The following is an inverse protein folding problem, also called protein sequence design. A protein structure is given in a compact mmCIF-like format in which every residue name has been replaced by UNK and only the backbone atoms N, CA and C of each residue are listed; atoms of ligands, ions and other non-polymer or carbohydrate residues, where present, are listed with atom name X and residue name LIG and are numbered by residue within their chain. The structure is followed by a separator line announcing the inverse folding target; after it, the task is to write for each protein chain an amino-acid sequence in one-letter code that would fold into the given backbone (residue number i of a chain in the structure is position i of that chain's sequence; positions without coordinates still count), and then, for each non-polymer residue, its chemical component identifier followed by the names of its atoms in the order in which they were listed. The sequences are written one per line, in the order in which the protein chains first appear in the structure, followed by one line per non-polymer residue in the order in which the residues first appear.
data_IF_611434403303
#
_entry.id   IF_611434403303
#
_cell.length_a   1.000
_cell.length_b   1.000
_cell.length_c   1.000
_cell.angle_alpha   90.00
_cell.angle_beta   90.00
_cell.angle_gamma   90.00
#
_symmetry.space_group_name_H-M   'P 1'
#
loop_
_entity.id
_entity.type
_entity.pdbx_description
1 polymer ?
#
# COMPACT_ATOMS: atom_id res chain seq x y z
N UNK A 1 32.10 0.56 -1.25
CA UNK A 1 31.93 -0.07 -1.92
C UNK A 1 30.93 0.23 -3.08
N UNK A 2 29.39 1.32 -2.82
CA UNK A 2 28.88 1.80 -3.57
C UNK A 2 29.19 2.46 -4.17
N UNK A 3 30.05 3.43 -3.87
CA UNK A 3 31.02 4.79 -4.49
C UNK A 3 31.78 4.08 -5.41
N UNK A 4 32.22 3.31 -5.23
CA UNK A 4 33.34 2.11 -6.34
C UNK A 4 32.48 1.91 -7.69
N UNK A 5 31.29 1.27 -7.44
CA UNK A 5 30.53 0.87 -8.09
C UNK A 5 29.90 2.16 -9.24
N UNK A 6 29.55 3.39 -8.52
CA UNK A 6 29.03 4.32 -8.82
C UNK A 6 29.89 5.26 -10.28
N UNK A 7 31.50 5.16 -9.75
CA UNK A 7 32.61 5.62 -10.30
C UNK A 7 32.98 4.59 -11.83
N UNK A 8 33.32 3.57 -11.12
CA UNK A 8 33.07 2.04 -12.29
C UNK A 8 31.77 2.43 -13.73
N UNK A 9 30.42 2.53 -13.02
CA UNK A 9 29.25 2.58 -14.00
C UNK A 9 29.01 4.40 -14.86
N UNK A 10 29.65 5.52 -13.86
CA UNK A 10 30.04 6.87 -14.82
C UNK A 10 30.84 6.58 -15.68
N UNK A 11 32.38 6.21 -15.41
CA UNK A 11 33.33 5.91 -16.35
C UNK A 11 33.26 5.06 -17.24
N UNK A 12 32.63 4.05 -16.92
CA UNK A 12 32.19 3.04 -18.06
C UNK A 12 30.89 4.19 -19.25
N UNK A 13 30.29 4.82 -18.57
CA UNK A 13 29.16 5.54 -19.19
C UNK A 13 29.90 6.42 -20.08
N UNK A 14 30.64 7.12 -19.38
CA UNK A 14 31.69 8.23 -20.74
C UNK A 14 32.64 7.82 -21.61
N UNK A 15 32.85 6.13 -21.08
CA UNK A 15 33.85 6.10 -22.24
C UNK A 15 32.91 5.24 -23.33
N UNK A 16 32.08 4.63 -22.97
CA UNK A 16 30.77 3.55 -24.28
C UNK A 16 30.08 5.34 -25.25
N UNK A 17 30.01 6.44 -24.04
CA UNK A 17 29.48 7.62 -24.90
C UNK A 17 30.77 8.22 -26.16
N UNK A 18 32.02 8.26 -25.48
CA UNK A 18 33.21 8.80 -25.97
C UNK A 18 33.49 7.59 -27.39
N UNK A 19 32.93 6.57 -27.29
CA UNK A 19 33.35 5.71 -27.88
C UNK A 19 32.21 5.50 -29.21
N UNK A 20 30.60 5.64 -28.43
CA UNK A 20 29.36 5.90 -29.70
C UNK A 20 29.77 7.55 -30.34
N UNK A 21 30.27 7.82 -29.98
CA UNK A 21 30.33 9.29 -30.18
C UNK A 21 31.70 9.54 -31.68
N UNK A 22 32.82 9.04 -31.07
CA UNK A 22 33.68 8.46 -32.22
C UNK A 22 33.30 7.68 -33.58
N UNK A 23 32.04 6.61 -32.89
CA UNK A 23 31.65 6.14 -33.96
C UNK A 23 30.65 6.69 -34.89
N UNK A 24 29.78 6.88 -34.26
CA UNK A 24 29.35 7.86 -34.68
C UNK A 24 29.92 9.43 -36.01
N UNK A 25 30.53 9.86 -35.20
CA UNK A 25 31.15 10.94 -36.26
C UNK A 25 32.31 9.98 -37.76
N UNK A 26 32.57 9.13 -37.66
CA UNK A 26 33.03 8.32 -38.93
C UNK A 26 32.18 8.16 -39.27
N UNK A 27 30.89 7.54 -39.40
CA UNK A 27 29.93 6.80 -40.14
C UNK A 27 29.34 8.48 -40.75
N UNK A 28 29.00 8.86 -39.99
CA UNK A 28 28.61 10.99 -40.41
C UNK A 28 29.32 10.81 -41.69
N UNK A 29 31.02 10.87 -41.26
CA UNK A 29 31.77 11.17 -42.75
C UNK A 29 31.34 10.44 -43.81
N UNK A 30 31.58 9.22 -43.54
CA UNK A 30 31.32 8.02 -44.67
C UNK A 30 29.88 8.55 -45.79
N UNK A 31 29.09 8.54 -44.70
CA UNK A 31 27.62 8.67 -45.38
C UNK A 31 28.05 10.20 -46.70
N UNK A 32 27.89 10.97 -45.65
CA UNK A 32 28.44 12.44 -46.41
C UNK A 32 29.48 12.30 -47.54
N UNK A 33 30.13 11.80 -47.44
CA UNK A 33 31.34 11.21 -48.49
C UNK A 33 30.78 10.22 -49.69
N UNK A 34 29.68 9.53 -49.22
CA UNK A 34 28.61 8.22 -50.23
C UNK A 34 27.69 9.34 -50.78
N UNK A 35 27.30 10.52 -50.21
CA UNK A 35 26.24 11.10 -51.03
C UNK A 35 26.51 12.20 -51.88
N UNK A 36 28.36 12.44 -51.49
CA UNK A 36 29.19 13.83 -52.78
C UNK A 36 29.21 12.49 -53.68
N UNK A 37 29.89 11.62 -53.61
CA UNK A 37 30.22 10.46 -54.84
C UNK A 37 28.56 9.87 -55.50
N UNK A 38 27.91 10.00 -54.97
CA UNK A 38 26.72 9.64 -56.00
C UNK A 38 26.05 10.92 -56.31
N UNK A 39 26.49 11.75 -56.32
CA UNK A 39 26.24 13.30 -57.28
C UNK A 39 25.63 14.44 -56.38
N UNK A 40 25.29 14.26 -55.36
CA UNK A 40 24.43 15.08 -54.30
C UNK A 40 25.55 16.72 -54.17
N UNK A 41 25.41 17.63 -54.10
CA UNK A 41 26.20 18.92 -53.90
C UNK A 41 26.83 18.69 -52.60
N UNK A 42 28.21 19.07 -52.66
CA UNK A 42 28.70 18.75 -51.44
C UNK A 42 28.25 19.69 -50.11
N UNK A 43 27.73 21.21 -50.36
CA UNK A 43 26.78 22.18 -49.57
C UNK A 43 25.60 21.25 -49.02
N UNK A 44 24.99 20.36 -49.25
CA UNK A 44 23.81 19.58 -49.36
C UNK A 44 23.95 18.06 -48.52
N UNK A 45 25.35 17.27 -49.32
CA UNK A 45 25.84 16.14 -48.73
C UNK A 45 25.57 15.90 -47.02
N UNK A 46 26.00 16.88 -46.43
CA UNK A 46 25.59 16.35 -44.94
C UNK A 46 24.41 16.36 -44.38
N UNK A 47 23.40 17.05 -44.75
CA UNK A 47 21.62 16.40 -44.91
C UNK A 47 21.46 15.17 -44.47
N UNK A 48 22.64 14.34 -45.28
CA UNK A 48 21.59 12.81 -45.64
C UNK A 48 22.04 12.04 -44.31
N UNK A 49 23.06 12.51 -43.46
CA UNK A 49 23.81 11.47 -42.57
C UNK A 49 22.66 12.17 -41.19
N UNK A 50 22.36 13.59 -41.07
CA UNK A 50 21.16 14.06 -40.37
C UNK A 50 19.81 13.46 -40.54
N UNK A 51 19.46 13.61 -41.44
CA UNK A 51 17.98 13.16 -41.52
C UNK A 51 18.46 11.47 -41.20
N UNK A 52 19.16 10.73 -41.58
CA UNK A 52 18.87 9.14 -41.18
C UNK A 52 19.46 8.90 -39.01
N UNK A 53 20.66 9.53 -39.18
CA UNK A 53 20.79 9.91 -37.27
C UNK A 53 19.44 10.59 -36.69
N UNK A 54 19.24 11.58 -37.11
CA UNK A 54 17.73 12.03 -36.51
C UNK A 54 16.18 11.17 -36.38
N UNK A 55 16.28 10.37 -37.92
CA UNK A 55 15.03 9.46 -37.85
C UNK A 55 15.46 8.18 -36.89
N UNK A 56 16.60 7.76 -36.17
CA UNK A 56 17.31 6.88 -35.04
C UNK A 56 17.07 7.07 -34.07
N UNK A 57 16.91 8.55 -33.93
CA UNK A 57 17.12 9.26 -32.32
C UNK A 57 15.26 9.35 -32.26
N UNK A 58 14.70 9.85 -33.46
CA UNK A 58 13.34 9.74 -33.07
C UNK A 58 12.84 8.75 -32.71
N UNK A 59 13.10 7.43 -33.59
CA UNK A 59 12.23 6.43 -33.31
C UNK A 59 12.82 5.95 -31.86
N UNK A 60 13.88 6.06 -31.53
CA UNK A 60 14.39 5.51 -30.33
C UNK A 60 13.73 5.89 -29.07
N UNK A 61 13.73 7.54 -29.36
CA UNK A 61 12.88 8.08 -28.28
C UNK A 61 10.98 7.44 -28.27
N UNK A 62 10.93 7.71 -29.23
CA UNK A 62 9.37 6.75 -29.56
C UNK A 62 9.46 5.49 -28.85
N UNK A 63 10.46 4.51 -29.16
CA UNK A 63 10.64 3.26 -28.46
C UNK A 63 10.24 3.44 -27.15
N UNK A 64 11.44 4.43 -26.69
CA UNK A 64 11.94 4.87 -24.75
C UNK A 64 10.22 5.44 -24.57
N UNK A 65 9.65 6.32 -24.94
CA UNK A 65 8.16 6.95 -25.05
C UNK A 65 6.87 5.19 -24.50
N UNK A 66 7.49 4.46 -25.41
CA UNK A 66 6.50 3.45 -25.54
C UNK A 66 6.49 2.00 -24.16
N UNK A 67 8.26 2.44 -24.11
CA UNK A 67 8.27 1.31 -22.21
C UNK A 67 7.92 2.08 -21.39
N UNK A 68 7.92 3.38 -21.34
CA UNK A 68 7.54 4.43 -20.18
C UNK A 68 6.26 4.26 -20.09
N UNK A 69 5.01 3.92 -21.08
CA UNK A 69 3.77 4.05 -21.32
C UNK A 69 3.30 2.89 -21.08
N UNK A 70 3.93 1.79 -21.18
CA UNK A 70 3.99 -0.19 -21.45
C UNK A 70 2.86 -0.15 -22.20
N UNK A 71 3.11 0.53 -23.62
CA UNK A 71 2.74 0.18 -24.82
C UNK A 71 3.48 -1.17 -25.60
N UNK A 72 2.53 -1.78 -26.85
CA UNK A 72 3.56 -2.42 -27.24
C UNK A 72 4.70 -2.05 -28.38
N UNK A 73 5.88 -2.28 -27.87
CA UNK A 73 7.44 -1.57 -28.00
C UNK A 73 8.08 -2.90 -29.22
N UNK A 74 7.47 -3.55 -30.20
CA UNK A 74 7.70 -4.08 -31.29
C UNK A 74 7.73 -3.56 -32.38
N UNK A 75 7.24 -2.64 -32.78
CA UNK A 75 6.91 -1.75 -34.17
C UNK A 75 8.34 -0.91 -34.10
N UNK A 76 8.32 0.15 -32.83
CA UNK A 76 9.92 0.78 -32.96
C UNK A 76 10.85 0.12 -32.48
N UNK A 77 11.16 -1.07 -31.88
CA UNK A 77 12.11 -1.79 -32.62
C UNK A 77 12.28 -2.16 -33.31
N UNK A 78 11.46 -3.11 -34.40
CA UNK A 78 11.30 -2.78 -35.89
C UNK A 78 12.31 -2.02 -36.90
N UNK A 79 12.09 -0.35 -36.54
CA UNK A 79 12.51 0.51 -36.91
C UNK A 79 13.70 0.72 -36.84
N UNK A 80 14.01 0.75 -35.46
CA UNK A 80 15.51 0.85 -35.13
C UNK A 80 16.32 0.04 -36.30
N UNK A 81 15.73 -1.38 -35.53
CA UNK A 81 16.28 -2.49 -36.28
C UNK A 81 16.93 -2.25 -37.40
N UNK A 82 15.94 -2.36 -38.41
CA UNK A 82 15.76 -1.76 -40.47
C UNK A 82 16.67 -0.50 -40.32
N UNK A 83 16.65 0.65 -39.92
CA UNK A 83 17.24 1.82 -39.88
C UNK A 83 19.08 1.64 -39.37
N UNK A 84 19.50 0.54 -38.73
CA UNK A 84 21.04 0.37 -38.14
C UNK A 84 21.27 -0.84 -39.51
N UNK A 85 20.01 -1.79 -39.74
CA UNK A 85 20.91 -2.57 -41.34
C UNK A 85 20.70 -1.46 -42.18
N UNK A 86 20.21 -0.78 -42.86
CA UNK A 86 20.26 0.11 -43.81
C UNK A 86 21.59 0.66 -43.36
N UNK A 87 21.65 1.24 -42.98
CA UNK A 87 23.43 1.52 -42.09
C UNK A 87 24.74 1.43 -42.30
N UNK A 88 24.31 -0.04 -41.84
CA UNK A 88 25.72 -0.71 -42.08
C UNK A 88 25.77 -1.07 -43.62
N UNK A 89 24.48 -1.47 -44.33
CA UNK A 89 24.61 -1.39 -45.78
C UNK A 89 25.59 -0.49 -46.72
N UNK A 90 24.97 0.93 -46.30
CA UNK A 90 25.26 1.72 -46.92
C UNK A 90 27.06 2.07 -46.56
N UNK A 91 26.98 1.97 -45.50
CA UNK A 91 28.53 1.89 -44.81
C UNK A 91 29.61 1.24 -45.77
N UNK A 92 29.02 -0.18 -45.98
CA UNK A 92 30.08 -1.37 -46.33
C UNK A 92 29.60 -1.27 -48.10
N UNK A 93 28.53 -0.51 -48.60
CA UNK A 93 28.73 -0.04 -50.16
C UNK A 93 29.78 0.56 -50.61
N UNK A 94 29.74 1.56 -49.13
CA UNK A 94 30.59 2.83 -49.43
C UNK A 94 32.18 2.43 -49.61
N UNK A 95 32.32 1.42 -49.12
CA UNK A 95 33.83 0.86 -48.54
C UNK A 95 34.45 -0.20 -49.76
N UNK A 96 34.43 0.44 -50.85
CA UNK A 96 34.13 -0.98 -52.09
C UNK A 96 35.62 -1.54 -51.85
N UNK A 97 35.13 -2.88 -52.81
CA UNK A 97 36.44 -4.01 -53.12
C UNK A 97 37.21 -4.22 -51.96
N UNK A 98 37.68 -3.89 -51.46
CA UNK A 98 37.97 -5.40 -50.27
C UNK A 98 37.03 -5.55 -48.95
N UNK A 99 37.00 -7.03 -48.71
CA UNK A 99 36.22 -7.80 -47.65
C UNK A 99 37.06 -6.92 -46.45
N UNK A 100 38.10 -6.51 -46.23
CA UNK A 100 38.68 -6.01 -44.71
C UNK A 100 38.23 -4.71 -44.54
N UNK A 101 37.64 -4.12 -45.80
CA UNK A 101 37.20 -2.18 -45.60
C UNK A 101 35.77 -2.63 -45.83
N UNK A 102 35.45 -3.69 -45.83
CA UNK A 102 33.74 -4.00 -46.01
C UNK A 102 33.37 -3.87 -44.05
N UNK A 103 34.08 -4.88 -43.78
CA UNK A 103 34.18 -5.87 -42.32
C UNK A 103 34.59 -4.12 -41.33
N UNK A 104 35.44 -2.92 -41.47
CA UNK A 104 35.79 -2.41 -40.75
C UNK A 104 34.77 -0.88 -40.78
N UNK A 105 34.30 -1.22 -41.90
CA UNK A 105 33.19 -0.47 -42.08
C UNK A 105 31.67 -0.36 -41.22
N UNK A 106 31.25 -1.39 -41.03
CA UNK A 106 30.48 -2.25 -40.72
C UNK A 106 30.32 -1.99 -38.52
N UNK A 107 31.83 -1.94 -38.22
CA UNK A 107 32.24 -1.61 -36.82
C UNK A 107 31.37 -0.61 -36.24
N UNK A 108 31.48 0.53 -37.08
CA UNK A 108 30.82 1.92 -36.51
C UNK A 108 28.96 1.67 -36.14
N UNK A 109 28.88 1.53 -37.13
CA UNK A 109 27.45 1.46 -36.80
C UNK A 109 26.78 0.47 -35.73
N UNK A 110 27.58 -0.71 -35.93
CA UNK A 110 26.80 -1.68 -35.10
C UNK A 110 27.15 -1.27 -33.42
N UNK A 111 28.24 -1.09 -33.28
CA UNK A 111 28.91 -0.27 -32.07
C UNK A 111 28.07 0.79 -31.55
N UNK A 112 27.59 1.43 -32.31
CA UNK A 112 26.60 2.67 -31.97
C UNK A 112 25.16 2.21 -31.90
N UNK A 113 24.87 1.30 -32.47
CA UNK A 113 23.59 0.29 -31.89
C UNK A 113 23.50 -0.72 -30.70
N UNK A 114 24.39 -1.31 -30.35
CA UNK A 114 25.10 -1.44 -29.01
C UNK A 114 25.30 -0.64 -28.15
N UNK A 115 25.83 0.81 -28.39
CA UNK A 115 26.26 1.06 -26.95
C UNK A 115 25.22 1.89 -26.74
N UNK A 116 23.91 2.07 -28.05
CA UNK A 116 22.66 3.09 -27.83
C UNK A 116 22.03 2.06 -26.91
N UNK A 117 21.46 0.63 -27.04
CA UNK A 117 20.62 -0.10 -27.03
C UNK A 117 21.61 -0.26 -24.74
N UNK A 118 22.87 -0.03 -24.79
CA UNK A 118 23.00 -0.11 -23.72
C UNK A 118 22.78 0.94 -22.49
N UNK A 119 22.94 2.25 -23.19
CA UNK A 119 21.85 3.85 -22.23
C UNK A 119 20.56 3.17 -22.39
N UNK A 120 20.08 3.36 -22.42
CA UNK A 120 18.33 2.94 -22.76
C UNK A 120 18.11 1.98 -22.17
N UNK A 121 18.61 1.08 -21.45
CA UNK A 121 18.86 -0.49 -20.61
C UNK A 121 19.14 0.57 -19.67
N UNK A 122 20.07 1.14 -19.38
CA UNK A 122 20.84 1.80 -18.02
C UNK A 122 19.66 3.48 -17.65
N UNK A 123 19.19 4.05 -18.31
CA UNK A 123 18.22 4.88 -17.99
C UNK A 123 16.78 4.39 -17.92
N UNK A 124 16.33 2.95 -18.07
CA UNK A 124 15.44 2.57 -17.67
C UNK A 124 15.42 1.70 -16.70
N UNK A 125 16.34 1.01 -16.28
CA UNK A 125 17.17 0.48 -14.70
C UNK A 125 17.21 1.89 -13.59
N UNK A 126 17.53 3.00 -14.17
CA UNK A 126 17.64 4.42 -13.26
C UNK A 126 16.41 4.84 -12.85
N UNK A 127 15.30 5.09 -14.22
CA UNK A 127 14.09 5.55 -13.65
C UNK A 127 13.16 4.36 -13.20
N UNK A 128 13.62 3.18 -13.24
CA UNK A 128 12.48 2.43 -12.57
C UNK A 128 12.85 2.30 -10.91
N UNK A 129 14.15 2.63 -10.32
CA UNK A 129 14.59 2.27 -9.25
C UNK A 129 14.33 3.85 -8.12
N UNK A 130 14.26 4.98 -9.03
CA UNK A 130 13.52 6.05 -9.06
C UNK A 130 12.35 6.09 -8.44
N UNK A 131 11.24 5.73 -9.35
CA UNK A 131 9.94 5.04 -9.01
C UNK A 131 9.84 4.41 -8.20
N UNK A 132 10.81 3.44 -7.46
CA UNK A 132 11.11 2.00 -6.21
C UNK A 132 11.01 2.89 -5.03
N UNK A 133 12.00 3.99 -5.24
CA UNK A 133 12.31 4.68 -4.08
C UNK A 133 11.42 5.94 -3.79
N UNK A 134 10.79 6.74 -4.17
CA UNK A 134 9.75 7.37 -4.28
C UNK A 134 8.91 6.69 -3.53
N UNK A 135 8.15 5.94 -4.16
CA UNK A 135 6.84 4.70 -3.35
C UNK A 135 7.32 4.62 -2.49
N UNK A 136 8.40 3.81 -2.32
CA UNK A 136 8.92 3.18 -0.28
C UNK A 136 9.47 4.27 0.66
N UNK A 137 9.56 5.69 -0.05
CA UNK A 137 9.58 7.09 0.45
C UNK A 137 8.18 7.34 1.39
N UNK A 138 7.30 6.59 0.46
CA UNK A 138 5.88 7.31 0.58
C UNK A 138 5.69 6.74 1.77
N UNK A 139 5.52 5.28 1.52
CA UNK A 139 5.21 4.29 2.43
C UNK A 139 5.41 4.10 3.98
N UNK A 140 6.95 4.42 4.12
CA UNK A 140 7.40 4.93 5.01
C UNK A 140 7.20 6.05 6.05
N UNK A 141 6.92 6.95 5.59
CA UNK A 141 6.10 8.44 5.57
C UNK A 141 4.71 8.12 6.45
N UNK A 142 3.79 7.26 5.52
CA UNK A 142 2.08 7.02 6.05
C UNK A 142 2.63 6.09 6.99
N UNK A 143 3.79 5.13 7.65
CA UNK A 143 4.06 4.41 8.65
C UNK A 143 4.35 5.04 9.65
N UNK A 144 4.81 5.84 9.38
CA UNK A 144 5.50 6.86 10.41
C UNK A 144 4.04 8.02 11.28
N UNK A 145 3.22 8.53 10.05
CA UNK A 145 2.22 9.22 10.61
C UNK A 145 1.26 8.13 11.44
N UNK A 146 1.25 6.80 10.98
CA UNK A 146 0.04 6.25 11.57
C UNK A 146 0.95 5.89 12.85
N UNK A 147 1.50 5.46 13.22
CA UNK A 147 2.56 4.97 14.63
C UNK A 147 1.88 6.03 15.31
N UNK A 148 2.77 7.53 14.81
CA UNK A 148 2.27 9.38 15.45
C UNK A 148 0.97 9.14 15.84
N UNK A 149 -0.09 9.04 15.13
CA UNK A 149 -2.01 8.84 15.21
C UNK A 149 -2.29 7.80 16.53
N UNK A 150 -1.37 6.60 16.57
CA UNK A 150 -1.30 5.51 17.15
C UNK A 150 -0.87 6.10 18.95
N UNK A 151 0.11 6.61 18.81
CA UNK A 151 0.75 7.44 20.09
C UNK A 151 0.24 8.03 20.66
N UNK A 152 -0.84 8.90 19.73
CA UNK A 152 -1.84 9.90 20.63
C UNK A 152 -2.87 9.74 21.15
N UNK A 153 -3.35 8.84 20.52
CA UNK A 153 -4.64 8.06 20.90
C UNK A 153 -4.44 6.95 22.18
N UNK A 154 -3.45 5.91 22.18
CA UNK A 154 -2.96 5.61 23.30
C UNK A 154 -2.66 6.85 24.29
N UNK A 155 -1.75 8.02 24.23
CA UNK A 155 -2.08 9.10 25.00
C UNK A 155 -3.44 9.17 25.69
N UNK A 156 -4.08 9.68 24.91
CA UNK A 156 -5.08 10.38 25.32
C UNK A 156 -6.42 9.46 25.98
N UNK A 157 -6.05 8.04 25.87
CA UNK A 157 -6.73 6.59 26.19
C UNK A 157 -6.08 6.59 27.63
N UNK A 158 -5.25 6.76 27.94
CA UNK A 158 -4.23 6.94 29.38
C UNK A 158 -4.43 8.08 30.25
N UNK A 159 -4.89 9.07 29.58
CA UNK A 159 -5.19 10.43 30.25
C UNK A 159 -6.55 10.11 30.93
N UNK A 160 -7.63 9.54 29.90
CA UNK A 160 -8.87 9.30 30.22
C UNK A 160 -8.63 8.53 31.31
N UNK A 161 -8.28 7.54 31.45
CA UNK A 161 -7.94 6.11 32.32
C UNK A 161 -8.03 7.05 33.78
N UNK A 162 -6.40 7.58 33.76
CA UNK A 162 -6.05 8.17 34.86
C UNK A 162 -7.19 9.39 35.46
N UNK A 163 -8.15 10.07 34.78
CA UNK A 163 -9.18 10.92 35.20
C UNK A 163 -10.47 9.84 35.68
N UNK A 164 -10.39 8.76 35.12
CA UNK A 164 -11.69 7.74 35.62
C UNK A 164 -11.32 6.90 37.16
N UNK A 165 -9.87 6.64 37.00
CA UNK A 165 -9.39 6.21 38.83
C UNK A 165 -9.32 7.28 39.47
N UNK A 166 -9.36 8.27 39.04
CA UNK A 166 -9.15 10.09 40.31
C UNK A 166 -10.62 10.42 40.54
N UNK A 167 -11.64 10.07 39.70
CA UNK A 167 -13.23 10.02 39.75
C UNK A 167 -13.75 8.99 40.70
N UNK A 168 -13.17 7.39 40.80
CA UNK A 168 -13.52 6.42 41.65
C UNK A 168 -13.17 6.59 42.76
N UNK A 169 -11.36 6.98 42.93
CA UNK A 169 -11.33 7.32 44.24
C UNK A 169 -12.01 8.69 45.00
N UNK A 170 -12.26 9.46 44.17
CA UNK A 170 -12.97 10.32 44.92
C UNK A 170 -14.73 9.60 45.21
N UNK A 171 -15.24 9.19 44.80
CA UNK A 171 -16.33 8.59 44.74
C UNK A 171 -16.21 7.69 45.79
N UNK A 172 -15.22 7.13 46.33
CA UNK A 172 -14.84 5.88 47.34
C UNK A 172 -14.90 6.86 48.53
N UNK A 173 -13.98 7.70 48.49
CA UNK A 173 -14.02 8.69 49.51
C UNK A 173 -14.67 9.06 50.30
N UNK A 174 -16.07 9.87 49.38
CA UNK A 174 -17.17 10.40 49.75
C UNK A 174 -17.84 9.23 50.27
N UNK A 175 -18.31 7.79 49.44
CA UNK A 175 -18.82 6.90 50.00
C UNK A 175 -18.70 6.63 51.88
N UNK A 176 -17.13 6.27 51.63
CA UNK A 176 -16.68 6.08 53.20
C UNK A 176 -16.76 7.29 54.01
N UNK A 177 -16.30 8.60 54.22
CA UNK A 177 -17.90 10.03 54.63
C UNK A 177 -18.92 9.68 55.10
N UNK A 178 -19.83 9.59 54.20
CA UNK A 178 -21.20 9.06 53.83
C UNK A 178 -21.75 8.12 54.75
N UNK A 179 -20.86 6.79 55.00
CA UNK A 179 -21.16 5.65 55.65
C UNK A 179 -20.74 5.84 57.38
N UNK A 180 -20.16 6.85 57.21
CA UNK A 180 -19.36 6.98 58.62
C UNK A 180 -20.68 8.37 59.33
N UNK A 181 -21.16 8.80 58.35
CA UNK A 181 -22.24 10.19 58.66
C UNK A 181 -23.64 8.94 59.20
N UNK A 182 -23.86 8.33 58.31
CA UNK A 182 -24.84 7.30 59.07
C UNK A 182 -24.82 6.26 59.81
N UNK A 183 -23.57 5.68 59.84
CA UNK A 183 -23.30 4.98 61.43
C UNK A 183 -23.44 5.76 62.41
N UNK A 184 -22.86 7.07 62.24
CA UNK A 184 -22.99 8.06 63.78
C UNK A 184 -24.65 8.71 63.71
N UNK A 185 -25.18 9.12 62.97
CA UNK A 185 -26.61 9.11 63.07
C UNK A 185 -27.48 8.06 63.20
N UNK A 186 -27.24 6.78 62.83
CA UNK A 186 -27.96 5.69 63.53
C UNK A 186 -27.42 5.35 65.15
N UNK A 187 -26.25 5.52 65.36
CA UNK A 187 -26.04 5.72 67.22
C UNK A 187 -26.87 7.01 67.78
N UNK A 188 -27.22 7.86 67.01
CA UNK A 188 -27.84 8.74 67.95
C UNK A 188 -29.63 9.10 68.18
N UNK A 189 -30.08 7.68 67.42
CA UNK A 189 -31.66 7.85 67.42
C UNK A 189 -32.02 6.41 67.75
N UNK A 190 -32.36 5.82 68.97
CA UNK A 190 -33.40 5.11 69.28
C UNK A 190 -34.45 5.08 68.71
N UNK A 191 -35.27 5.27 67.75
CA UNK A 191 -36.56 5.38 68.00
C UNK A 191 -37.07 4.80 66.28
N UNK A 192 -37.53 3.61 65.68
CA UNK A 192 -38.40 3.69 64.95
C UNK A 192 -38.17 3.76 63.75
N UNK A 193 -37.26 2.99 62.82
CA UNK A 193 -37.69 3.33 60.98
C UNK A 193 -38.04 1.56 60.79
N UNK A 194 -38.77 1.75 59.67
CA UNK A 194 -38.90 0.47 59.04
C UNK A 194 -37.97 -0.04 58.18
N UNK A 195 -37.86 -1.49 57.54
CA UNK A 195 -36.57 -2.57 57.10
C UNK A 195 -36.03 -2.41 56.15
N UNK A 196 -34.53 -2.37 56.03
CA UNK A 196 -33.48 -1.52 55.05
C UNK A 196 -33.52 -3.11 53.99
N UNK A 197 -33.76 -4.09 55.02
CA UNK A 197 -33.76 -5.40 54.09
C UNK A 197 -34.87 -5.34 52.69
N UNK A 198 -35.65 -4.53 52.59
CA UNK A 198 -36.53 -4.84 51.24
C UNK A 198 -36.11 -3.85 50.33
N UNK A 199 -35.50 -2.18 50.59
CA UNK A 199 -34.98 -2.59 49.60
C UNK A 199 -33.47 -2.42 48.58
N UNK A 200 -32.85 -2.98 49.02
CA UNK A 200 -31.52 -3.42 48.62
C UNK A 200 -32.63 -4.55 48.02
N UNK A 201 -32.97 -6.03 48.40
CA UNK A 201 -33.75 -6.89 47.78
C UNK A 201 -34.25 -6.60 46.72
N UNK A 202 -35.33 -5.46 46.15
CA UNK A 202 -36.06 -5.02 45.29
C UNK A 202 -34.87 -4.53 44.46
N UNK A 203 -34.45 -3.94 44.68
CA UNK A 203 -33.17 -3.23 43.96
C UNK A 203 -32.51 -4.55 42.78
N UNK A 204 -31.72 -5.45 43.67
CA UNK A 204 -31.20 -7.01 42.88
C UNK A 204 -32.22 -7.55 42.28
N UNK A 205 -33.80 -7.71 42.76
CA UNK A 205 -34.56 -8.83 42.34
C UNK A 205 -34.76 -7.85 40.71
N UNK A 206 -35.29 -6.46 41.04
CA UNK A 206 -35.36 -5.65 39.75
C UNK A 206 -34.08 -5.69 38.20
N UNK A 207 -32.63 -5.83 39.08
CA UNK A 207 -31.29 -5.88 37.90
C UNK A 207 -31.77 -7.23 37.12
N UNK A 208 -32.05 -8.28 38.13
CA UNK A 208 -31.65 -9.76 37.33
C UNK A 208 -33.15 -9.76 36.67
N UNK A 209 -34.25 -9.55 37.03
CA UNK A 209 -35.43 -9.66 36.05
C UNK A 209 -35.41 -8.83 34.46
N UNK A 210 -34.68 -7.20 34.96
CA UNK A 210 -34.16 -6.95 33.75
C UNK A 210 -33.13 -7.49 32.49
N UNK A 211 -32.23 -8.19 32.95
CA UNK A 211 -31.46 -8.67 32.43
C UNK A 211 -31.78 -10.01 31.61
N UNK A 212 -32.57 -10.87 32.80
CA UNK A 212 -33.48 -11.70 31.95
C UNK A 212 -34.21 -11.15 30.90
N UNK A 213 -34.88 -10.29 30.89
CA UNK A 213 -35.77 -10.12 29.79
C UNK A 213 -35.02 -9.74 28.67
N UNK A 214 -33.71 -9.22 28.72
CA UNK A 214 -32.97 -8.77 27.42
C UNK A 214 -32.71 -9.76 27.33
N UNK A 215 -32.04 -11.03 27.67
CA UNK A 215 -31.86 -12.39 27.11
C UNK A 215 -32.68 -12.85 26.57
N UNK A 216 -33.86 -12.67 26.86
CA UNK A 216 -35.14 -13.16 26.07
C UNK A 216 -34.93 -12.60 24.66
N UNK A 217 -35.32 -11.06 24.60
CA UNK A 217 -35.32 -10.54 23.42
C UNK A 217 -34.27 -10.66 22.49
N UNK A 218 -32.83 -10.64 23.09
CA UNK A 218 -31.77 -11.40 22.49
C UNK A 218 -32.06 -12.74 21.59
N UNK A 219 -32.49 -13.17 22.47
CA UNK A 219 -33.06 -15.09 21.58
C UNK A 219 -33.93 -14.74 20.51
N UNK A 220 -35.31 -13.77 20.42
CA UNK A 220 -35.93 -13.93 19.96
C UNK A 220 -35.78 -12.72 18.25
N UNK A 221 -34.52 -12.32 18.54
CA UNK A 221 -33.86 -11.48 17.44
C UNK A 221 -33.17 -12.37 16.89
N UNK A 222 -32.34 -13.30 17.68
CA UNK A 222 -31.72 -14.04 16.74
C UNK A 222 -32.58 -15.38 16.02
N UNK A 223 -33.59 -15.20 16.57
CA UNK A 223 -34.27 -16.55 15.47
C UNK A 223 -35.21 -15.27 14.23
N UNK A 224 -35.55 -14.59 14.91
CA UNK A 224 -35.68 -13.95 13.22
C UNK A 224 -34.55 -13.56 12.54
N UNK A 225 -32.74 -13.41 12.99
CA UNK A 225 -32.17 -12.97 12.11
C UNK A 225 -31.19 -13.45 12.44
N UNK A 226 -30.76 -14.69 11.91
CA UNK A 226 -29.69 -15.55 12.43
C UNK A 226 -27.99 -15.24 12.07
N UNK A 227 -27.79 -14.20 11.07
CA UNK A 227 -27.26 -13.65 10.33
C UNK A 227 -26.81 -12.58 11.24
N UNK A 228 -27.38 -11.81 12.03
CA UNK A 228 -27.26 -10.32 12.29
C UNK A 228 -25.68 -10.22 13.08
N UNK A 229 -25.10 -9.20 12.34
CA UNK A 229 -23.61 -8.84 13.21
C UNK A 229 -24.25 -8.52 14.83
N UNK A 230 -22.80 -7.93 15.47
CA UNK A 230 -23.20 -7.92 16.88
C UNK A 230 -23.64 -6.19 17.52
N UNK A 231 -23.02 -5.69 16.00
CA UNK A 231 -23.79 -4.30 15.86
C UNK A 231 -25.31 -4.14 15.83
N UNK A 232 -26.03 -4.81 15.21
CA UNK A 232 -27.59 -5.08 14.53
C UNK A 232 -28.17 -5.81 15.83
N UNK A 233 -27.40 -6.75 16.40
CA UNK A 233 -28.15 -6.89 17.81
C UNK A 233 -28.33 -6.12 18.74
N UNK A 234 -26.90 -5.66 19.16
CA UNK A 234 -26.59 -4.11 19.89
C UNK A 234 -27.95 -3.27 19.97
N UNK A 235 -28.20 -2.98 18.53
CA UNK A 235 -29.30 -1.58 18.35
C UNK A 235 -30.75 -2.81 18.37
N UNK A 236 -30.96 -3.65 18.13
CA UNK A 236 -31.86 -4.45 18.22
C UNK A 236 -32.64 -4.62 19.61
N UNK A 237 -31.41 -4.90 20.18
CA UNK A 237 -31.89 -4.77 21.89
C UNK A 237 -31.71 -3.58 22.83
N UNK A 238 -30.89 -2.15 22.16
CA UNK A 238 -31.25 -0.80 22.93
C UNK A 238 -29.64 -1.21 23.77
N UNK A 239 -29.10 -1.59 23.56
CA UNK A 239 -27.81 -1.98 24.84
C UNK A 239 -26.16 -2.05 24.06
N UNK A 240 -25.34 -2.02 24.59
CA UNK A 240 -23.78 -1.55 24.17
C UNK A 240 -23.31 -3.09 23.17
N UNK A 241 -22.70 -2.86 22.72
CA UNK A 241 -22.48 -4.11 21.70
C UNK A 241 -21.18 -4.53 22.91
N UNK A 242 -20.60 -4.27 24.12
CA UNK A 242 -19.70 -5.08 25.18
C UNK A 242 -21.07 -5.99 25.88
N UNK A 243 -22.10 -5.33 26.35
CA UNK A 243 -23.13 -6.20 26.88
C UNK A 243 -23.52 -7.01 26.47
N UNK A 244 -24.26 -7.43 24.94
CA UNK A 244 -24.70 -7.94 24.39
C UNK A 244 -23.37 -9.01 24.01
N UNK A 245 -22.52 -8.65 23.91
CA UNK A 245 -21.44 -9.75 23.70
C UNK A 245 -20.94 -10.47 25.17
N UNK A 246 -21.26 -9.79 26.13
CA UNK A 246 -21.65 -10.82 27.47
C UNK A 246 -22.54 -11.60 27.46
N UNK A 247 -24.04 -11.39 26.92
CA UNK A 247 -25.14 -12.02 27.21
C UNK A 247 -25.51 -13.26 26.37
N UNK A 248 -24.48 -12.78 24.76
CA UNK A 248 -24.10 -14.34 24.01
C UNK A 248 -22.77 -15.47 24.20
N UNK A 249 -22.14 -14.62 25.21
CA UNK A 249 -21.27 -15.82 26.29
C UNK A 249 -21.84 -16.64 26.84
N UNK A 250 -22.88 -16.05 27.76
CA UNK A 250 -23.53 -16.19 28.70
C UNK A 250 -24.63 -17.52 27.98
N UNK A 251 -25.57 -17.35 27.41
CA UNK A 251 -26.29 -17.60 26.41
C UNK A 251 -25.71 -19.08 25.89
N UNK A 252 -24.27 -18.75 25.27
CA UNK A 252 -23.81 -19.68 24.78
C UNK A 252 -23.31 -21.01 25.60
N UNK A 253 -22.79 -20.50 26.79
CA UNK A 253 -22.03 -21.04 27.83
C UNK A 253 -23.31 -21.62 28.66
N UNK A 254 -24.31 -21.73 28.57
CA UNK A 254 -25.92 -22.68 28.46
C UNK A 254 -26.05 -22.95 28.22
N UNK A 255 -25.75 -23.16 26.35
CA UNK A 255 -26.11 -24.09 25.53
C UNK A 255 -27.71 -23.90 24.95
N UNK A 256 -28.15 -22.44 24.88
CA UNK A 256 -28.93 -21.35 24.41
C UNK A 256 -28.74 -21.47 22.72
N UNK A 257 -27.19 -21.12 22.52
CA UNK A 257 -26.83 -20.73 21.24
C UNK A 257 -26.00 -20.82 20.70
N UNK A 258 -25.73 -21.59 19.56
CA UNK A 258 -24.44 -21.90 18.73
C UNK A 258 -23.77 -21.02 17.96
N UNK A 259 -22.48 -20.41 17.52
CA UNK A 259 -21.72 -19.86 16.98
C UNK A 259 -21.95 -20.78 15.61
N UNK A 260 -22.37 -20.57 14.48
CA UNK A 260 -21.84 -21.12 12.95
C UNK A 260 -21.24 -20.69 12.09
N UNK A 261 -20.44 -21.13 10.33
CA UNK A 261 -19.82 -20.42 9.94
C UNK A 261 -20.80 -19.26 9.07
N UNK A 262 -22.14 -19.63 9.15
CA UNK A 262 -23.02 -18.09 8.59
C UNK A 262 -24.05 -17.61 9.48
N UNK A 263 -23.83 -17.99 10.91
CA UNK A 263 -24.35 -16.55 12.12
C UNK A 263 -24.42 -17.23 13.29
N UNK A 264 -25.25 -16.76 14.01
CA UNK A 264 -25.65 -17.67 15.28
C UNK A 264 -27.14 -18.20 15.15
N UNK A 265 -27.15 -18.87 15.66
CA UNK A 265 -28.64 -20.12 15.19
C UNK A 265 -28.74 -20.64 17.19
N UNK A 266 -29.88 -20.38 17.18
CA UNK A 266 -30.67 -21.12 18.67
C UNK A 266 -31.10 -22.10 18.87
N UNK A 267 -30.58 -23.16 19.72
CA UNK A 267 -30.36 -24.63 19.78
C UNK A 267 -31.97 -25.13 20.10
N UNK A 268 -33.09 -25.40 19.52
CA UNK A 268 -34.16 -25.48 19.66
C UNK A 268 -34.20 -27.14 20.92
N UNK A 269 -34.26 -26.69 21.63
CA UNK A 269 -34.03 -28.45 22.52
C UNK A 269 -34.69 -27.65 24.48
N UNK A 270 -33.85 -26.47 24.40
CA UNK A 270 -34.11 -26.28 26.34
C UNK A 270 -35.00 -25.51 26.45
N UNK A 271 -36.27 -25.97 26.92
CA UNK A 271 -37.29 -24.98 27.55
C UNK A 271 -36.42 -24.23 28.85
N UNK A 272 -36.93 -23.03 28.71
CA UNK A 272 -36.12 -22.32 30.03
C UNK A 272 -36.19 -22.69 30.72
N UNK A 273 -35.99 -23.62 32.28
CA UNK A 273 -36.23 -23.59 33.23
C UNK A 273 -34.88 -23.36 34.28
N UNK A 274 -34.86 -22.09 34.01
CA UNK A 274 -33.95 -21.14 35.31
C UNK A 274 -34.38 -21.51 36.23
N UNK A 275 -33.05 -22.02 37.25
CA UNK A 275 -33.40 -22.45 38.31
C UNK A 275 -34.05 -21.70 39.07
N UNK A 276 -34.87 -21.91 40.13
CA UNK A 276 -35.94 -21.33 41.56
C UNK A 276 -34.08 -20.77 42.22
#
# INVERSE_FOLDING_TARGET
MQRINHLISLFSALLVLFLAGSAFFLSFESLKDLAVQIGVAEELAWLYPVIIDGAIIVFSLSVLRANLTRERTVYPWVLVSVFTLLSVVLNIIHAQQELLAQFLAAIPPVALFLSFELLLTQLKETAVRLEVQNSLAEIVREIREKESELNKLVRNRSETIEKLEGEIGRLTEKKGKLKIEIQSHSNGNSGSKPSESDTIGLARQQRTSKKQEAMQQLLEVIRTRPNATLSELAVGIGRSKSTVGGYLSELQAAGFIEKDRFGWRVLTGVAIRLAR
#
